data_IF_077121549814
#
_entry.id   IF_077121549814
#
_cell.length_a   1.000
_cell.length_b   1.000
_cell.length_c   1.000
_cell.angle_alpha   90.00
_cell.angle_beta   90.00
_cell.angle_gamma   90.00
#
_symmetry.space_group_name_H-M   'P 1'
#
loop_
_entity.id
_entity.type
_entity.pdbx_description
1 polymer ?
#
# COMPACT_ATOMS: atom_id res chain seq x y z
N UNK A 1 20.11 -19.41 -1.69
CA UNK A 1 19.63 -18.84 -1.25
C UNK A 1 20.08 -17.72 -0.78
N UNK A 2 21.76 -17.45 0.16
CA UNK A 2 22.52 -16.36 0.41
C UNK A 2 22.39 -15.51 -0.63
N UNK A 3 22.97 -15.48 -1.86
CA UNK A 3 22.87 -14.97 -3.18
C UNK A 3 21.53 -14.39 -3.20
N UNK A 4 20.23 -14.85 -3.00
CA UNK A 4 18.96 -14.06 -2.98
C UNK A 4 18.84 -12.86 -2.17
N UNK A 5 19.38 -13.45 -0.65
CA UNK A 5 18.91 -12.38 0.76
C UNK A 5 20.00 -11.23 0.54
N UNK A 6 21.30 -11.32 -0.38
CA UNK A 6 22.31 -10.35 -1.12
C UNK A 6 22.06 -9.45 -1.37
N UNK A 7 20.67 -9.85 -2.52
CA UNK A 7 20.51 -9.16 -3.70
C UNK A 7 19.17 -8.52 -3.10
N UNK A 8 18.30 -8.77 -2.62
CA UNK A 8 17.20 -8.25 -1.61
C UNK A 8 16.76 -7.32 -0.75
N UNK A 9 18.12 -7.52 0.35
CA UNK A 9 18.12 -6.86 1.45
C UNK A 9 18.69 -5.44 0.63
N UNK A 10 19.34 -5.04 0.42
CA UNK A 10 19.85 -3.96 0.05
C UNK A 10 18.93 -2.76 -0.92
N UNK A 11 17.71 -3.77 -1.74
CA UNK A 11 16.45 -3.05 -2.57
C UNK A 11 15.67 -2.95 -1.01
N UNK A 12 15.06 -3.96 -0.43
CA UNK A 12 14.69 -3.57 0.82
C UNK A 12 14.82 -2.13 1.61
N UNK A 13 16.26 -2.34 1.49
CA UNK A 13 16.38 -1.12 2.67
C UNK A 13 16.63 0.29 1.85
N UNK A 14 16.74 0.13 0.18
CA UNK A 14 16.79 1.52 -0.36
C UNK A 14 15.15 1.90 -0.50
N UNK A 15 14.24 1.09 -0.96
CA UNK A 15 12.61 1.30 -0.76
C UNK A 15 12.15 1.95 0.50
N UNK A 16 12.64 1.56 1.77
CA UNK A 16 11.76 1.69 3.08
C UNK A 16 12.80 2.75 3.71
N UNK A 17 14.36 3.41 3.08
CA UNK A 17 14.37 4.29 3.28
C UNK A 17 14.51 5.87 2.59
N UNK A 18 13.80 5.26 1.30
CA UNK A 18 12.69 6.47 0.18
C UNK A 18 11.57 6.40 1.28
N UNK A 19 10.77 5.34 2.07
CA UNK A 19 9.62 5.03 2.07
C UNK A 19 9.56 6.45 3.85
N UNK A 20 10.71 6.05 4.55
CA UNK A 20 11.36 6.99 5.56
C UNK A 20 11.76 8.46 5.65
N UNK A 21 12.37 8.41 4.60
CA UNK A 21 13.03 9.95 3.98
C UNK A 21 11.53 10.90 3.48
N UNK A 22 10.80 9.99 2.83
CA UNK A 22 9.55 10.58 2.23
C UNK A 22 8.34 10.56 3.56
N UNK A 23 8.25 10.31 4.31
CA UNK A 23 7.58 10.70 5.36
C UNK A 23 8.24 12.10 6.18
N UNK A 24 9.57 11.57 6.54
CA UNK A 24 10.49 13.28 7.10
C UNK A 24 9.80 14.50 6.18
N UNK A 25 10.06 14.36 4.87
CA UNK A 25 9.88 15.12 3.94
C UNK A 25 8.50 15.97 3.74
N UNK A 26 7.53 14.64 3.81
CA UNK A 26 5.99 15.08 3.56
C UNK A 26 5.00 15.12 5.24
N UNK A 27 5.78 15.17 5.36
CA UNK A 27 5.21 15.26 7.06
C UNK A 27 4.18 16.32 7.33
N UNK A 28 4.35 17.15 7.08
CA UNK A 28 3.41 18.49 6.31
C UNK A 28 2.03 18.45 5.90
N UNK A 29 2.29 17.70 4.87
CA UNK A 29 1.39 17.77 3.94
C UNK A 29 0.54 16.63 4.36
N UNK A 30 1.22 15.47 4.94
CA UNK A 30 0.61 14.33 5.90
C UNK A 30 -0.76 14.65 6.90
N UNK A 31 -0.29 15.78 7.97
CA UNK A 31 -0.73 16.30 9.12
C UNK A 31 -2.05 17.29 8.07
N UNK A 32 -1.82 17.75 7.53
CA UNK A 32 -2.87 18.50 6.44
C UNK A 32 -3.56 17.83 5.89
N UNK A 33 -3.51 16.98 5.45
CA UNK A 33 -4.41 15.72 4.89
C UNK A 33 -5.13 15.22 6.02
N UNK A 34 -4.34 14.95 7.05
CA UNK A 34 -5.42 14.36 8.18
C UNK A 34 -6.15 15.48 8.90
N UNK A 35 -5.97 16.69 8.77
CA UNK A 35 -6.71 17.21 9.39
C UNK A 35 -7.91 17.72 8.94
N UNK A 36 -7.92 17.86 6.96
CA UNK A 36 -8.96 17.94 6.31
C UNK A 36 -9.62 17.07 6.11
N UNK A 37 -9.46 15.74 6.52
CA UNK A 37 -10.27 14.48 6.48
C UNK A 37 -11.20 14.48 7.66
N UNK A 38 -10.64 15.33 8.95
CA UNK A 38 -11.22 14.90 10.31
C UNK A 38 -12.16 16.32 10.08
N UNK A 39 -11.56 17.36 9.57
CA UNK A 39 -12.90 18.78 9.46
C UNK A 39 -13.97 18.31 7.98
N UNK A 40 -13.44 17.13 7.03
CA UNK A 40 -14.37 17.19 6.46
C UNK A 40 -15.71 16.07 6.74
N UNK A 41 -15.54 15.33 7.81
CA UNK A 41 -15.60 14.09 8.04
C UNK A 41 -16.88 15.03 9.18
N UNK A 42 -16.48 16.08 9.55
CA UNK A 42 -17.66 16.44 10.98
C UNK A 42 -18.49 17.53 9.85
N UNK A 43 -18.74 17.80 9.00
CA UNK A 43 -19.25 18.70 7.36
C UNK A 43 -20.07 17.69 7.05
N UNK A 44 -19.73 16.65 7.27
CA UNK A 44 -20.54 14.99 6.52
C UNK A 44 -21.39 14.21 7.54
N UNK A 45 -21.21 14.82 8.78
CA UNK A 45 -21.87 14.38 10.11
C UNK A 45 -23.29 14.48 9.76
N UNK A 46 -23.91 15.46 9.71
CA UNK A 46 -25.43 15.97 9.49
C UNK A 46 -25.90 15.00 8.23
N UNK A 47 -25.14 14.74 7.21
CA UNK A 47 -25.65 13.64 5.56
C UNK A 47 -25.62 12.51 6.04
N UNK A 48 -24.69 12.05 6.89
CA UNK A 48 -24.53 10.43 7.84
C UNK A 48 -25.98 10.18 8.19
N UNK A 49 -26.54 11.12 9.48
CA UNK A 49 -27.36 10.77 9.89
C UNK A 49 -28.99 10.88 9.53
N UNK A 50 -28.72 11.29 8.10
CA UNK A 50 -30.16 10.94 7.47
C UNK A 50 -30.32 9.92 6.37
N UNK A 51 -29.10 8.96 6.24
CA UNK A 51 -28.89 7.82 5.45
C UNK A 51 -28.83 6.76 5.95
N UNK A 52 -29.04 6.97 7.59
CA UNK A 52 -28.53 5.14 8.04
C UNK A 52 -29.99 4.48 8.80
N UNK A 53 -30.24 4.08 8.17
CA UNK A 53 -30.62 3.02 9.05
C UNK A 53 -29.88 1.82 8.78
N UNK A 54 -29.15 1.48 10.03
CA UNK A 54 -27.69 1.19 10.58
C UNK A 54 -27.25 -0.30 9.75
N UNK A 55 -26.13 -0.37 9.42
CA UNK A 55 -24.45 0.19 10.65
C UNK A 55 -24.09 0.37 9.40
N UNK A 56 -23.02 1.54 9.62
CA UNK A 56 -21.80 1.54 10.00
C UNK A 56 -21.08 0.47 10.14
N UNK A 57 -21.13 -0.61 9.55
CA UNK A 57 -20.38 -1.95 10.23
C UNK A 57 -19.35 -2.40 8.95
N UNK A 58 -19.65 -1.95 7.61
CA UNK A 58 -18.92 -2.59 6.52
C UNK A 58 -17.68 -1.48 6.46
N UNK A 59 -17.62 -0.18 6.81
CA UNK A 59 -16.35 0.48 7.29
C UNK A 59 -15.58 0.41 8.01
N UNK A 60 -16.53 0.45 9.32
CA UNK A 60 -15.60 -0.07 10.22
C UNK A 60 -14.75 -1.25 10.28
N UNK A 61 -15.49 -2.57 9.71
CA UNK A 61 -15.29 -3.72 9.42
C UNK A 61 -13.69 -3.33 8.93
N UNK A 62 -13.80 -2.78 7.46
CA UNK A 62 -12.92 -2.79 6.69
C UNK A 62 -11.90 -1.90 7.27
N UNK A 63 -11.62 -1.02 7.74
CA UNK A 63 -10.46 -0.30 8.61
C UNK A 63 -10.14 -1.44 9.73
N UNK A 64 -10.83 -1.76 10.69
CA UNK A 64 -9.92 -2.89 11.37
C UNK A 64 -9.45 -3.86 10.48
N UNK A 65 -9.71 -4.62 9.61
CA UNK A 65 -9.62 -5.22 8.82
C UNK A 65 -7.86 -4.94 8.47
N UNK A 66 -7.84 -3.85 7.86
CA UNK A 66 -6.85 -3.58 7.25
C UNK A 66 -5.73 -2.97 8.51
N UNK A 67 -6.22 -2.79 9.65
CA UNK A 67 -5.56 -2.12 10.60
C UNK A 67 -5.29 -3.65 11.20
N UNK A 68 -5.87 -4.65 11.62
CA UNK A 68 -5.37 -6.13 12.41
C UNK A 68 -4.54 -6.88 11.45
N UNK A 69 -4.85 -6.93 9.67
CA UNK A 69 -3.98 -7.75 8.89
C UNK A 69 -2.63 -7.15 8.94
N UNK A 70 -2.42 -5.71 8.95
CA UNK A 70 -1.42 -5.05 8.96
C UNK A 70 -0.62 -5.49 10.21
N UNK A 71 -0.91 -5.25 11.33
CA UNK A 71 -0.41 -5.48 12.86
C UNK A 71 0.43 -6.96 12.55
N UNK A 72 -0.53 -8.08 12.22
CA UNK A 72 -0.62 -9.09 12.23
C UNK A 72 0.89 -9.41 11.56
N UNK A 73 0.41 -9.13 9.85
CA UNK A 73 1.64 -9.10 9.43
C UNK A 73 2.78 -8.68 9.97
N UNK A 74 2.81 -7.07 10.05
CA UNK A 74 4.49 -6.88 10.68
C UNK A 74 5.05 -7.56 12.18
N UNK A 75 3.97 -8.40 13.05
CA UNK A 75 4.29 -9.21 14.01
C UNK A 75 5.40 -10.62 13.46
N UNK A 76 4.67 -10.76 12.81
CA UNK A 76 5.09 -11.98 12.59
C UNK A 76 6.29 -11.88 11.71
N UNK A 77 6.12 -11.06 10.42
CA UNK A 77 7.42 -10.49 9.74
C UNK A 77 8.77 -10.40 10.45
N UNK A 78 8.47 -9.49 11.76
CA UNK A 78 9.60 -9.32 12.90
C UNK A 78 9.85 -10.68 13.53
N UNK A 79 9.18 -11.50 13.62
CA UNK A 79 9.24 -12.61 14.32
C UNK A 79 10.24 -13.89 13.17
N UNK A 80 9.86 -13.93 12.30
CA UNK A 80 10.65 -14.64 11.46
C UNK A 80 11.74 -14.42 10.98
N UNK A 81 12.07 -12.91 10.63
CA UNK A 81 13.07 -12.77 10.29
C UNK A 81 14.18 -12.42 11.30
N UNK A 82 13.99 -12.47 12.77
CA UNK A 82 14.63 -12.71 13.89
C UNK A 82 14.99 -14.48 13.88
N UNK A 83 14.38 -15.73 13.82
CA UNK A 83 14.43 -16.54 13.61
C UNK A 83 15.65 -17.18 12.68
N UNK A 84 15.18 -16.70 11.21
CA UNK A 84 16.24 -16.96 10.41
C UNK A 84 17.60 -16.47 11.03
N UNK A 85 17.60 -15.10 11.52
CA UNK A 85 19.09 -14.64 11.77
C UNK A 85 19.70 -15.96 13.07
N UNK A 86 18.99 -16.12 13.79
CA UNK A 86 18.82 -17.11 15.09
C UNK A 86 19.29 -18.26 14.49
N UNK A 87 19.18 -18.95 13.51
CA UNK A 87 19.20 -19.95 12.72
C UNK A 87 20.16 -20.37 12.06
N UNK A 88 20.45 -19.22 11.31
CA UNK A 88 21.64 -18.95 10.16
C UNK A 88 22.39 -17.74 10.60
N UNK A 89 23.30 -17.61 11.59
CA UNK A 89 23.76 -15.83 12.44
C UNK A 89 25.29 -15.84 10.97
N UNK A 90 25.64 -16.99 10.71
CA UNK A 90 26.89 -16.64 9.84
C UNK A 90 26.81 -16.78 8.89
N UNK A 91 25.68 -16.45 8.02
CA UNK A 91 25.28 -16.29 6.61
C UNK A 91 25.57 -14.78 6.23
N UNK A 92 26.39 -14.65 4.88
CA UNK A 92 26.94 -13.68 4.20
C UNK A 92 26.31 -12.44 4.56
N UNK A 93 24.94 -12.21 4.33
CA UNK A 93 24.27 -11.01 4.53
C UNK A 93 24.75 -10.76 6.06
N UNK A 94 25.18 -10.39 7.29
CA UNK A 94 24.94 -10.21 8.57
C UNK A 94 26.08 -10.18 8.75
N UNK A 95 26.28 -9.00 9.45
CA UNK A 95 27.37 -8.50 10.52
C UNK A 95 28.51 -9.88 11.21
N UNK A 96 27.55 -10.21 11.79
CA UNK A 96 28.11 -11.67 12.64
C UNK A 96 29.28 -12.59 12.02
N UNK A 97 28.92 -12.37 10.59
CA UNK A 97 29.96 -13.37 9.49
C UNK A 97 30.93 -13.25 9.53
N UNK A 98 31.66 -12.07 9.40
CA UNK A 98 32.44 -11.54 9.01
C UNK A 98 33.17 -11.41 10.68
N UNK A 99 33.02 -11.58 11.54
CA UNK A 99 33.37 -11.64 13.18
C UNK A 99 33.66 -13.35 13.30
N UNK A 100 33.08 -14.26 13.06
CA UNK A 100 33.06 -15.75 13.43
C UNK A 100 34.25 -16.67 12.58
N UNK A 101 35.57 -15.83 12.95
CA UNK A 101 36.61 -16.61 13.07
C UNK A 101 37.33 -17.63 14.10
N UNK A 102 38.09 -18.52 13.73
CA UNK A 102 38.32 -19.57 14.32
C UNK A 102 39.54 -19.63 15.76
N UNK A 103 39.55 -19.81 16.67
CA UNK A 103 40.46 -19.06 17.36
C UNK A 103 40.56 -17.72 18.47
N UNK A 104 39.22 -17.33 18.71
CA UNK A 104 38.72 -16.36 19.50
C UNK A 104 38.05 -16.94 20.60
N UNK A 105 37.68 -16.32 22.04
CA UNK A 105 37.46 -17.35 23.33
C UNK A 105 36.36 -17.08 23.19
N UNK A 106 35.21 -17.59 23.63
CA UNK A 106 34.19 -18.08 23.48
C UNK A 106 33.17 -17.00 24.34
N UNK A 107 33.44 -16.16 25.28
CA UNK A 107 32.87 -14.94 25.65
C UNK A 107 32.66 -14.14 25.11
N UNK A 108 33.56 -14.05 24.06
CA UNK A 108 33.92 -12.64 23.11
C UNK A 108 32.90 -13.06 21.92
N UNK A 109 32.99 -14.08 21.61
CA UNK A 109 32.02 -14.81 20.22
C UNK A 109 30.77 -14.37 20.54
N UNK A 110 30.49 -14.83 22.34
CA UNK A 110 29.17 -14.85 22.59
C UNK A 110 28.36 -13.20 22.88
N UNK A 111 29.26 -12.56 22.95
CA UNK A 111 28.91 -11.16 23.41
C UNK A 111 28.92 -10.52 21.90
N UNK A 112 29.80 -10.65 21.11
CA UNK A 112 29.23 -10.14 19.32
C UNK A 112 28.04 -10.90 18.91
N UNK A 113 27.91 -12.11 19.01
CA UNK A 113 26.51 -12.55 18.80
C UNK A 113 25.26 -12.09 18.99
N UNK A 114 25.13 -11.55 20.42
CA UNK A 114 24.23 -10.76 21.03
C UNK A 114 24.34 -9.66 20.72
N UNK A 115 25.20 -8.52 20.31
CA UNK A 115 25.03 -7.33 20.29
C UNK A 115 25.01 -7.43 18.25
N UNK A 116 25.07 -7.75 17.74
CA UNK A 116 24.77 -8.31 16.29
C UNK A 116 23.23 -8.88 16.29
N UNK A 117 22.54 -9.87 16.89
CA UNK A 117 21.84 -10.18 16.91
C UNK A 117 20.52 -9.11 17.69
N UNK A 118 20.91 -8.03 18.45
CA UNK A 118 20.61 -7.05 18.93
C UNK A 118 20.36 -6.03 17.66
N UNK A 119 21.11 -5.82 16.89
CA UNK A 119 21.85 -4.78 15.85
C UNK A 119 20.71 -5.05 14.75
N UNK A 120 20.58 -6.52 14.73
CA UNK A 120 19.74 -7.10 13.31
C UNK A 120 17.94 -7.15 13.47
N UNK A 121 18.11 -7.27 14.70
CA UNK A 121 16.71 -7.40 15.09
C UNK A 121 15.90 -5.65 14.91
N UNK A 122 16.86 -4.88 15.93
CA UNK A 122 16.38 -3.44 15.41
C UNK A 122 16.33 -2.99 13.92
N UNK A 123 17.19 -3.33 13.53
CA UNK A 123 17.31 -2.46 12.31
C UNK A 123 16.38 -2.85 11.40
N UNK A 124 15.70 -4.26 11.19
CA UNK A 124 15.26 -4.78 10.04
C UNK A 124 13.53 -4.86 10.99
N UNK A 125 13.45 -4.27 12.17
CA UNK A 125 12.21 -4.25 13.20
C UNK A 125 11.89 -2.73 12.19
N UNK A 126 12.84 -1.94 12.68
CA UNK A 126 12.84 -0.53 12.38
C UNK A 126 12.16 -0.19 10.83
N UNK A 127 12.55 -1.12 10.09
CA UNK A 127 12.24 -1.50 8.36
C UNK A 127 11.23 -2.01 8.10
N UNK A 128 10.80 -2.92 8.40
CA UNK A 128 9.79 -3.78 8.60
C UNK A 128 7.90 -2.81 8.93
N UNK A 129 8.29 -1.95 10.17
CA UNK A 129 7.60 -1.20 11.04
C UNK A 129 7.20 0.15 10.15
N UNK A 130 8.20 0.58 9.55
CA UNK A 130 8.39 1.46 8.52
C UNK A 130 7.48 1.64 6.74
N UNK A 131 7.59 0.52 6.69
CA UNK A 131 6.97 -0.30 5.84
C UNK A 131 5.26 -0.67 5.41
N UNK A 132 5.41 -1.29 6.93
CA UNK A 132 3.61 -1.39 7.35
C UNK A 132 2.94 -0.05 7.73
N UNK A 133 3.64 0.76 8.02
CA UNK A 133 2.91 1.88 8.85
C UNK A 133 2.45 2.89 7.50
N UNK A 134 3.35 2.52 6.60
CA UNK A 134 3.44 3.40 5.23
C UNK A 134 1.95 2.59 4.57
N UNK A 135 2.45 1.35 4.32
CA UNK A 135 1.38 0.56 3.54
C UNK A 135 0.18 1.21 4.25
N UNK A 136 -0.57 0.45 5.96
CA UNK A 136 -1.65 1.35 6.75
C UNK A 136 -2.16 2.90 6.07
N UNK A 137 -1.29 3.55 6.53
CA UNK A 137 -1.43 4.94 6.51
C UNK A 137 -1.78 4.98 4.92
N UNK A 138 -1.75 4.48 4.14
CA UNK A 138 -2.20 4.55 2.37
C UNK A 138 -3.56 3.81 2.55
N UNK A 139 -3.60 2.76 3.05
CA UNK A 139 -4.58 2.36 2.89
C UNK A 139 -5.97 2.69 3.28
N UNK A 140 -5.36 3.17 4.53
CA UNK A 140 -7.17 4.36 5.02
C UNK A 140 -7.56 5.53 4.96
N UNK A 141 -6.59 6.00 4.12
CA UNK A 141 -6.70 6.81 3.35
C UNK A 141 -7.25 6.86 2.21
N UNK A 142 -6.97 5.69 1.51
CA UNK A 142 -8.01 5.87 -0.09
C UNK A 142 -9.17 5.41 0.83
N UNK A 143 -9.32 4.42 1.82
CA UNK A 143 -10.47 4.17 2.18
C UNK A 143 -11.76 4.90 2.86
N UNK A 144 -11.33 6.02 3.22
CA UNK A 144 -11.88 7.24 3.66
C UNK A 144 -12.64 7.97 2.45
N UNK A 145 -11.68 7.82 1.05
CA UNK A 145 -11.79 9.13 0.28
C UNK A 145 -13.23 7.81 -0.19
N UNK A 146 -12.95 6.61 -0.60
CA UNK A 146 -14.11 5.56 -0.88
C UNK A 146 -15.53 5.60 -0.16
N UNK A 147 -15.69 5.99 0.68
CA UNK A 147 -16.69 5.78 2.08
C UNK A 147 -17.40 7.26 2.11
N UNK A 148 -16.46 8.21 1.92
CA UNK A 148 -17.30 9.99 1.90
C UNK A 148 -17.72 10.06 0.51
N UNK A 149 -17.44 9.45 -0.56
CA UNK A 149 -17.31 9.72 -2.16
C UNK A 149 -19.24 8.48 -2.31
N UNK A 150 -18.94 7.50 -1.55
CA UNK A 150 -19.80 6.75 -1.38
C UNK A 150 -21.31 7.42 -0.27
N UNK A 151 -20.91 8.42 0.39
CA UNK A 151 -21.44 8.74 1.30
C UNK A 151 -22.20 10.56 0.96
N UNK A 152 -21.79 11.32 -0.12
CA UNK A 152 -21.75 12.37 -0.50
C UNK A 152 -22.83 11.65 -2.39
N UNK A 153 -22.41 10.91 -2.59
CA UNK A 153 -23.60 10.05 -3.45
C UNK A 153 -24.48 9.76 -2.77
N UNK A 154 -25.21 9.17 -2.23
CA UNK A 154 -26.51 8.53 -1.71
C UNK A 154 -26.99 10.04 -0.92
N UNK A 155 -26.35 11.19 -0.39
CA UNK A 155 -26.69 12.25 0.14
C UNK A 155 -28.05 12.76 -0.40
N UNK A 156 -29.28 13.08 0.35
CA UNK A 156 -30.57 14.29 -0.20
C UNK A 156 -30.29 15.61 -0.11
N UNK A 157 -28.98 16.00 0.80
CA UNK A 157 -28.67 17.49 0.36
C UNK A 157 -28.65 18.08 -0.74
N UNK A 158 -28.87 19.26 -0.72
CA UNK A 158 -29.09 20.23 -2.06
C UNK A 158 -27.77 20.00 -3.17
N UNK A 159 -28.06 20.15 -4.32
CA UNK A 159 -27.28 19.89 -5.05
C UNK A 159 -26.33 21.10 -5.27
N UNK A 160 -26.10 22.03 -4.78
CA UNK A 160 -24.91 22.93 -4.90
C UNK A 160 -24.22 22.47 -3.49
N UNK A 161 -24.87 22.22 -2.50
CA UNK A 161 -24.05 21.70 -1.56
C UNK A 161 -23.08 20.22 -1.91
N UNK A 162 -23.66 19.49 -2.72
CA UNK A 162 -22.97 18.00 -3.28
C UNK A 162 -21.85 18.63 -4.18
N UNK A 163 -22.16 19.78 -4.90
CA UNK A 163 -21.16 20.17 -5.99
C UNK A 163 -19.76 20.45 -4.98
N UNK A 164 -19.86 21.43 -3.81
CA UNK A 164 -19.08 21.81 -2.93
C UNK A 164 -18.27 20.19 -2.27
N UNK A 165 -19.37 19.32 -1.99
CA UNK A 165 -18.30 18.41 -1.32
C UNK A 165 -17.53 17.63 -2.12
N UNK A 166 -18.22 17.57 -3.08
CA UNK A 166 -17.27 16.65 -4.55
C UNK A 166 -16.09 17.59 -4.98
N UNK A 167 -16.43 18.86 -4.49
CA UNK A 167 -14.96 19.83 -5.09
C UNK A 167 -13.52 19.68 -3.67
N UNK A 168 -14.68 19.61 -2.72
CA UNK A 168 -13.54 18.92 -0.99
C UNK A 168 -12.98 18.06 -1.66
N UNK A 169 -13.57 16.74 -2.21
CA UNK A 169 -13.22 14.87 -2.24
C UNK A 169 -11.53 15.32 -3.11
N UNK A 170 -12.01 16.36 -4.59
CA UNK A 170 -11.00 16.55 -5.30
C UNK A 170 -9.68 16.87 -4.85
N UNK A 171 -10.01 17.82 -4.19
CA UNK A 171 -8.68 18.78 -3.05
C UNK A 171 -7.98 17.71 -1.97
N UNK A 172 -8.56 17.24 -0.96
CA UNK A 172 -8.12 16.21 -0.20
C UNK A 172 -7.84 15.06 -1.04
N UNK A 173 -7.80 14.24 -2.28
CA UNK A 173 -7.32 13.39 -3.05
C UNK A 173 -6.23 14.10 -3.82
N UNK A 174 -5.88 15.24 -4.04
CA UNK A 174 -5.09 15.99 -4.80
C UNK A 174 -3.28 16.19 -3.68
N UNK A 175 -3.93 16.67 -2.23
CA UNK A 175 -3.58 16.63 -1.27
C UNK A 175 -2.88 15.22 -0.73
N UNK A 176 -3.57 13.96 -1.00
CA UNK A 176 -3.33 12.59 -0.92
C UNK A 176 -2.07 12.10 -1.60
N UNK A 177 -2.42 12.76 -3.05
CA UNK A 177 -1.04 12.28 -3.74
C UNK A 177 0.11 12.72 -3.73
N UNK A 178 -0.02 14.37 -3.00
CA UNK A 178 0.94 14.74 -2.88
C UNK A 178 2.03 14.37 -1.10
N UNK A 179 1.71 13.70 -0.35
CA UNK A 179 2.17 13.15 0.46
C UNK A 179 2.85 12.73 0.30
N UNK A 180 3.27 11.34 -0.97
CA UNK A 180 3.97 10.89 -1.42
C UNK A 180 4.95 11.15 -2.44
N UNK A 181 6.09 11.06 -2.92
CA UNK A 181 7.22 11.20 -3.68
C UNK A 181 7.09 10.68 -4.92
N UNK A 182 6.94 11.25 -6.15
CA UNK A 182 6.37 10.68 -7.30
C UNK A 182 6.78 9.17 -7.93
N UNK A 183 7.93 9.04 -7.02
CA UNK A 183 8.76 7.55 -7.74
C UNK A 183 8.60 6.09 -6.63
N UNK A 184 8.01 6.62 -5.46
CA UNK A 184 7.55 5.56 -4.71
C UNK A 184 6.69 4.64 -4.97
N UNK A 185 5.74 5.14 -5.32
CA UNK A 185 4.27 3.91 -6.01
C UNK A 185 4.76 3.24 -7.28
N UNK A 186 5.32 3.82 -8.28
CA UNK A 186 6.21 2.78 -9.74
C UNK A 186 6.95 2.24 -8.63
N UNK A 187 8.45 2.83 -8.05
CA UNK A 187 9.31 1.83 -7.58
C UNK A 187 8.78 0.62 -6.39
N UNK A 188 8.04 1.10 -5.65
CA UNK A 188 6.82 -0.01 -4.95
C UNK A 188 6.40 -1.34 -6.18
N UNK A 189 5.57 -1.00 -6.89
CA UNK A 189 4.98 -1.32 -7.85
C UNK A 189 5.69 -2.69 -8.56
N UNK A 190 7.24 -2.19 -8.97
CA UNK A 190 8.28 -2.72 -9.98
C UNK A 190 8.86 -3.91 -8.80
N UNK A 191 9.47 -3.33 -7.45
CA UNK A 191 9.40 -3.54 -6.59
C UNK A 191 8.89 -5.65 -6.33
N UNK A 192 7.58 -4.85 -6.06
CA UNK A 192 6.48 -6.05 -5.48
C UNK A 192 6.53 -7.17 -6.90
N UNK A 193 6.44 -6.42 -8.23
CA UNK A 193 6.40 -7.71 -9.18
C UNK A 193 7.80 -8.47 -9.09
N UNK A 194 8.85 -7.76 -9.42
CA UNK A 194 10.18 -8.88 -8.50
C UNK A 194 10.04 -9.77 -7.75
N UNK A 195 9.49 -9.23 -6.85
CA UNK A 195 9.60 -9.79 -5.46
C UNK A 195 8.83 -10.88 -5.76
N UNK A 196 7.39 -11.14 -5.83
CA UNK A 196 6.45 -12.34 -6.51
C UNK A 196 7.14 -13.29 -7.10
N UNK A 197 7.76 -12.75 -8.34
CA UNK A 197 8.39 -13.45 -9.30
C UNK A 197 9.44 -14.23 -8.78
N UNK A 198 10.78 -13.75 -8.04
CA UNK A 198 11.54 -14.92 -7.30
C UNK A 198 10.99 -15.43 -6.44
N UNK A 199 9.85 -15.07 -5.49
CA UNK A 199 9.70 -15.42 -4.04
C UNK A 199 8.89 -16.87 -4.92
N UNK A 200 8.06 -16.52 -5.86
CA UNK A 200 7.47 -17.47 -6.16
C UNK A 200 8.35 -18.91 -7.01
N UNK A 201 9.09 -18.07 -7.47
CA UNK A 201 10.43 -19.51 -8.54
C UNK A 201 11.20 -20.03 -7.05
N UNK A 202 11.41 -19.40 -5.70
CA UNK A 202 12.31 -19.54 -5.31
C UNK A 202 11.10 -21.07 -4.45
N UNK A 203 9.87 -20.72 -4.24
CA UNK A 203 8.87 -21.74 -3.52
C UNK A 203 8.36 -22.89 -4.17
N UNK A 204 8.93 -22.47 -5.48
CA UNK A 204 8.55 -23.76 -6.93
C UNK A 204 9.72 -24.67 -6.98
N UNK A 205 10.97 -24.28 -6.80
CA UNK A 205 12.30 -24.78 -7.74
C UNK A 205 13.15 -25.22 -6.14
N UNK A 206 13.21 -23.90 -5.03
CA UNK A 206 14.41 -23.99 -4.16
C UNK A 206 13.59 -24.19 -2.99
N UNK A 207 12.22 -25.00 -2.65
CA UNK A 207 11.44 -25.16 -1.74
C UNK A 207 12.13 -26.33 -0.15
N UNK A 208 12.86 -27.07 -0.67
CA UNK A 208 13.35 -28.52 -0.66
C UNK A 208 14.81 -27.73 0.52
N UNK A 209 15.61 -27.18 -0.17
CA UNK A 209 16.97 -26.47 -0.20
C UNK A 209 16.68 -25.43 0.88
N UNK A 210 15.37 -24.68 1.25
CA UNK A 210 15.87 -23.63 2.34
C UNK A 210 15.28 -24.29 3.60
N UNK A 211 16.06 -23.97 4.77
CA UNK A 211 15.87 -23.61 6.35
C UNK A 211 14.06 -23.41 6.56
N UNK A 212 13.29 -24.14 7.56
CA UNK A 212 11.88 -23.61 7.43
C UNK A 212 11.93 -22.28 8.13
N UNK A 213 12.29 -21.93 8.64
CA UNK A 213 11.78 -20.03 8.71
C UNK A 213 12.03 -19.20 7.65
N UNK A 214 13.13 -19.88 6.57
CA UNK A 214 12.44 -19.49 5.58
C UNK A 214 12.00 -19.47 4.27
N UNK A 215 11.62 -20.75 4.25
CA UNK A 215 9.91 -21.58 3.69
C UNK A 215 8.98 -20.52 4.14
N UNK A 216 8.96 -19.83 5.50
CA UNK A 216 8.10 -19.55 6.12
C UNK A 216 8.11 -18.13 5.60
N UNK A 217 9.10 -17.43 5.59
CA UNK A 217 9.57 -16.27 5.14
C UNK A 217 8.81 -15.89 3.55
N UNK A 218 9.47 -16.76 2.84
CA UNK A 218 9.35 -17.02 1.75
C UNK A 218 7.57 -16.76 1.20
N UNK A 219 6.40 -17.56 2.06
CA UNK A 219 5.18 -17.85 1.75
C UNK A 219 4.74 -16.45 2.00
N UNK A 220 5.38 -16.22 3.28
CA UNK A 220 4.89 -14.52 3.76
C UNK A 220 4.48 -13.34 3.31
N UNK A 221 6.48 -13.59 2.27
CA UNK A 221 6.61 -12.35 1.27
C UNK A 221 5.44 -12.72 0.36
N UNK A 222 5.61 -13.68 -0.37
CA UNK A 222 4.63 -13.85 -1.63
C UNK A 222 3.15 -13.72 -1.54
N UNK A 223 2.53 -13.80 -0.24
CA UNK A 223 1.47 -13.59 -0.05
C UNK A 223 0.92 -11.89 0.29
N UNK A 224 2.09 -11.79 1.12
CA UNK A 224 1.83 -10.00 1.53
C UNK A 224 2.20 -8.80 0.22
N UNK A 225 2.88 -9.26 -0.09
CA UNK A 225 3.22 -9.13 -1.89
C UNK A 225 2.04 -8.47 -2.66
N UNK A 226 1.58 -10.06 -3.00
CA UNK A 226 0.32 -10.14 -3.35
C UNK A 226 -1.14 -9.46 -3.31
N UNK A 227 -0.99 -9.50 -2.06
CA UNK A 227 -2.51 -8.72 -1.12
C UNK A 227 -2.25 -7.40 -1.58
N UNK A 228 -0.75 -6.94 -0.73
CA UNK A 228 -0.65 -5.07 -1.32
C UNK A 228 -0.99 -4.85 -2.67
N UNK A 229 -0.44 -5.58 -4.12
CA UNK A 229 -0.85 -4.83 -4.82
C UNK A 229 -2.23 -5.38 -5.59
N UNK A 230 -2.57 -6.39 -5.06
CA UNK A 230 -4.08 -6.27 -5.20
C UNK A 230 -4.81 -5.20 -4.74
N UNK A 231 -4.64 -5.05 -3.72
CA UNK A 231 -5.40 -3.58 -2.28
C UNK A 231 -4.88 -2.53 -3.07
N UNK A 232 -3.55 -1.96 -3.59
CA UNK A 232 -3.28 -0.43 -3.84
C UNK A 232 -4.19 -0.39 -5.19
N UNK A 233 -3.50 -1.31 -6.44
CA UNK A 233 -4.34 -1.18 -7.44
C UNK A 233 -5.93 -1.38 -7.78
N UNK A 234 -6.29 -2.18 -7.01
CA UNK A 234 -7.88 -2.41 -6.74
C UNK A 234 -8.47 -1.13 -5.99
N UNK A 235 -8.49 -0.94 -5.10
CA UNK A 235 -8.59 0.82 -4.45
C UNK A 235 -8.20 1.73 -4.88
N UNK A 236 -7.02 1.69 -5.96
CA UNK A 236 -6.87 2.94 -6.77
C UNK A 236 -7.73 2.90 -7.52
N UNK A 237 -8.10 2.05 -8.23
CA UNK A 237 -9.28 1.80 -9.45
C UNK A 237 -10.44 2.28 -8.97
N UNK A 238 -10.53 1.73 -7.70
CA UNK A 238 -12.08 2.04 -7.14
C UNK A 238 -12.46 3.74 -7.11
N UNK A 239 -11.12 4.08 -6.19
CA UNK A 239 -11.53 5.72 -6.49
C UNK A 239 -11.41 6.29 -7.81
N UNK A 240 -10.90 6.09 -8.72
CA UNK A 240 -11.81 6.93 -10.20
C UNK A 240 -12.82 6.71 -10.64
N UNK A 241 -13.19 5.23 -10.43
CA UNK A 241 -14.71 4.75 -10.88
C UNK A 241 -15.48 5.40 -9.89
N UNK A 242 -15.49 5.29 -8.96
CA UNK A 242 -16.37 6.09 -8.01
C UNK A 242 -16.83 7.47 -8.15
N UNK A 243 -15.32 8.22 -8.42
CA UNK A 243 -15.22 9.63 -9.04
C UNK A 243 -15.95 10.01 -9.63
N UNK A 244 -15.51 9.25 -11.35
CA UNK A 244 -16.47 9.34 -12.58
C UNK A 244 -18.26 9.37 -12.28
N UNK A 245 -18.63 8.12 -11.72
CA UNK A 245 -19.75 7.41 -10.98
C UNK A 245 -20.74 8.68 -10.20
N UNK A 246 -19.97 9.32 -9.27
CA UNK A 246 -20.49 10.72 -8.72
C UNK A 246 -20.78 11.62 -9.24
N UNK A 247 -19.75 12.07 -10.38
CA UNK A 247 -19.88 13.09 -11.03
C UNK A 247 -20.93 12.77 -11.84
N UNK A 248 -21.20 11.68 -12.98
CA UNK A 248 -22.13 11.44 -13.47
C UNK A 248 -23.70 11.51 -12.68
N UNK A 249 -23.51 11.03 -11.54
CA UNK A 249 -24.95 11.65 -10.90
C UNK A 249 -24.97 12.60 -10.44
N UNK A 250 -24.00 13.38 -9.90
CA UNK A 250 -24.38 14.51 -10.24
C UNK A 250 -24.94 15.94 -11.65
N UNK A 251 -24.37 15.38 -12.56
CA UNK A 251 -25.01 15.50 -14.09
C UNK A 251 -26.41 15.54 -13.75
N UNK A 252 -26.71 14.31 -13.55
CA UNK A 252 -28.09 13.71 -13.91
C UNK A 252 -28.70 14.41 -13.43
N UNK A 253 -28.51 14.64 -11.78
CA UNK A 253 -29.50 15.24 -11.67
C UNK A 253 -29.69 16.91 -11.33
N UNK A 254 -28.90 17.49 -12.25
CA UNK A 254 -28.32 18.93 -12.74
C UNK A 254 -29.57 18.79 -14.08
N UNK A 255 -29.93 18.06 -14.70
CA UNK A 255 -30.79 17.88 -16.42
C UNK A 255 -32.05 18.16 -15.56
N UNK A 256 -32.67 17.55 -14.36
CA UNK A 256 -33.50 16.95 -13.94
C UNK A 256 -34.67 18.01 -12.94
N UNK A 257 -33.80 18.86 -12.52
CA UNK A 257 -34.50 20.33 -11.51
C UNK A 257 -35.15 21.13 -12.64
N UNK A 258 -36.38 21.83 -11.62
CA UNK A 258 -36.71 22.88 -11.72
C UNK A 258 -35.83 23.70 -11.35
N UNK A 259 -35.16 24.67 -12.34
CA UNK A 259 -34.03 25.41 -12.38
C UNK A 259 -34.56 26.44 -13.21
N UNK A 260 -34.00 28.03 -12.73
CA UNK A 260 -33.90 29.22 -13.18
C UNK A 260 -33.12 29.00 -14.14
N UNK A 261 -33.38 30.06 -15.52
CA UNK A 261 -32.33 29.95 -17.06
C UNK A 261 -31.17 30.17 -16.58
N UNK A 262 -30.81 31.17 -15.36
CA UNK A 262 -29.12 31.36 -15.10
C UNK A 262 -29.22 30.44 -14.19
N UNK A 263 -29.86 29.65 -13.32
CA UNK A 263 -29.28 28.65 -12.45
C UNK A 263 -28.92 27.24 -13.58
N UNK A 264 -29.89 27.02 -14.42
CA UNK A 264 -29.27 26.45 -15.32
C UNK A 264 -28.13 26.26 -16.09
N UNK A 265 -27.82 27.92 -16.23
CA UNK A 265 -26.57 28.03 -17.64
C UNK A 265 -25.25 27.67 -16.13
N UNK A 266 -25.98 27.92 -15.16
CA UNK A 266 -23.98 28.08 -14.05
C UNK A 266 -24.03 27.03 -13.66
N UNK A 267 -25.10 25.68 -13.44
CA UNK A 267 -24.80 24.44 -13.12
C UNK A 267 -24.43 23.57 -13.95
N UNK A 268 -24.63 23.93 -15.44
CA UNK A 268 -24.30 23.25 -16.52
C UNK A 268 -22.90 23.39 -16.67
N UNK A 269 -22.51 24.67 -16.70
CA UNK A 269 -20.91 25.28 -16.40
C UNK A 269 -20.09 24.27 -15.59
N UNK A 270 -20.92 24.26 -13.99
CA UNK A 270 -20.08 23.82 -12.97
C UNK A 270 -19.72 21.82 -13.41
N UNK A 271 -20.95 21.19 -13.60
CA UNK A 271 -20.83 20.00 -14.26
C UNK A 271 -19.79 19.69 -15.38
N UNK A 272 -19.63 20.76 -16.46
CA UNK A 272 -18.58 20.87 -17.19
C UNK A 272 -17.41 20.59 -16.87
N UNK A 273 -17.17 21.43 -15.98
CA UNK A 273 -16.01 21.79 -14.94
C UNK A 273 -15.30 20.39 -13.68
N UNK A 274 -15.90 19.38 -13.59
CA UNK A 274 -15.94 18.32 -12.92
C UNK A 274 -15.19 17.55 -13.55
N UNK A 275 -13.87 16.66 -12.75
CA UNK A 275 -13.14 15.76 -13.53
C UNK A 275 -13.38 14.62 -12.83
N UNK A 276 -12.97 13.55 -12.72
CA UNK A 276 -12.82 12.60 -12.14
C UNK A 276 -11.36 12.17 -11.87
N UNK A 277 -11.37 11.98 -10.42
CA UNK A 277 -9.79 12.27 -10.05
C UNK A 277 -9.46 10.93 -9.51
N UNK A 278 -8.43 10.25 -9.41
CA UNK A 278 -7.76 9.19 -8.40
C UNK A 278 -6.67 9.39 -8.00
N UNK A 279 -6.02 8.21 -7.69
CA UNK A 279 -4.55 7.68 -7.16
C UNK A 279 -3.25 7.92 -8.69
N UNK A 280 -2.66 8.95 -8.30
CA UNK A 280 -1.54 9.17 -9.18
C UNK A 280 -0.55 7.91 -8.84
N UNK A 281 0.00 7.66 -9.61
CA UNK A 281 1.66 6.53 -9.89
C UNK A 281 2.31 7.35 -10.96
N UNK A 282 3.79 7.96 -10.41
CA UNK A 282 4.07 8.40 -11.44
C UNK A 282 3.74 9.25 -12.07
N UNK A 283 3.95 9.05 -13.59
CA UNK A 283 3.28 10.20 -14.41
C UNK A 283 2.01 9.81 -14.65
N UNK A 284 1.58 8.52 -14.34
CA UNK A 284 0.36 8.20 -14.86
C UNK A 284 -0.84 9.01 -13.75
N UNK A 285 -1.70 9.94 -14.01
CA UNK A 285 -2.55 11.17 -13.05
C UNK A 285 -3.47 10.22 -12.62
N UNK A 286 -4.37 8.83 -12.82
CA UNK A 286 -5.07 8.07 -12.28
C UNK A 286 -5.09 6.67 -12.66
N UNK A 287 -4.66 5.97 -11.35
CA UNK A 287 -4.48 4.54 -11.60
C UNK A 287 -6.07 3.82 -11.95
N UNK A 288 -6.46 2.84 -13.12
CA UNK A 288 -7.79 2.75 -13.88
C UNK A 288 -7.46 0.62 -13.36
N UNK A 289 -8.59 0.05 -13.23
CA UNK A 289 -9.05 -0.99 -13.29
C UNK A 289 -7.73 -1.92 -14.55
N UNK A 290 -7.54 -1.57 -15.13
CA UNK A 290 -6.85 -2.03 -16.27
C UNK A 290 -5.19 -2.20 -15.88
N UNK A 291 -4.95 -1.11 -14.91
CA UNK A 291 -3.74 -0.96 -14.46
C UNK A 291 -3.16 -2.78 -13.09
N UNK A 292 -4.36 -3.19 -12.72
CA UNK A 292 -4.48 -4.05 -12.35
C UNK A 292 -4.16 -5.61 -12.86
N UNK A 293 -4.72 -5.66 -14.43
CA UNK A 293 -4.99 -6.81 -14.83
C UNK A 293 -3.39 -6.53 -15.41
N UNK A 294 -2.98 -5.83 -15.93
CA UNK A 294 -1.89 -5.00 -16.85
C UNK A 294 -0.53 -5.55 -15.50
N UNK A 295 -0.50 -5.62 -14.53
CA UNK A 295 0.28 -5.79 -13.26
C UNK A 295 0.26 -7.01 -13.46
N UNK A 296 -0.95 -8.02 -12.94
CA UNK A 296 -0.89 -9.42 -12.66
C UNK A 296 -0.44 -10.42 -14.10
N UNK A 297 -0.80 -9.59 -15.52
CA UNK A 297 -0.40 -10.50 -16.63
C UNK A 297 1.10 -10.16 -16.77
N UNK A 298 1.74 -9.62 -16.32
CA UNK A 298 3.64 -8.94 -16.48
C UNK A 298 4.02 -9.96 -15.11
N UNK A 299 3.51 -9.73 -14.17
CA UNK A 299 3.95 -10.76 -13.24
C UNK A 299 4.02 -12.46 -13.60
N UNK A 300 2.90 -12.79 -13.97
CA UNK A 300 2.74 -14.10 -14.28
C UNK A 300 3.63 -14.34 -15.71
N UNK A 301 3.76 -13.81 -16.52
CA UNK A 301 4.43 -13.84 -17.80
C UNK A 301 5.88 -13.86 -16.99
N UNK A 302 6.43 -13.23 -16.46
CA UNK A 302 7.98 -13.19 -15.99
C UNK A 302 8.36 -14.19 -15.41
N UNK A 303 6.74 -14.40 -14.49
CA UNK A 303 7.11 -15.83 -13.77
C UNK A 303 7.06 -17.35 -14.27
N UNK A 304 6.69 -17.20 -15.11
CA UNK A 304 6.62 -17.99 -16.27
C UNK A 304 7.49 -18.39 -17.05
N UNK A 305 8.43 -16.93 -17.67
CA UNK A 305 9.53 -17.11 -18.02
C UNK A 305 10.68 -17.50 -17.47
N UNK A 306 11.22 -17.14 -16.22
CA UNK A 306 11.86 -17.69 -15.04
C UNK A 306 12.16 -18.77 -15.23
N UNK A 307 10.62 -19.97 -14.93
CA UNK A 307 10.37 -21.40 -15.05
C UNK A 307 10.70 -21.75 -16.21
N UNK A 308 10.38 -21.47 -17.23
CA UNK A 308 10.91 -22.01 -18.63
C UNK A 308 12.58 -21.54 -18.67
N UNK A 309 13.12 -20.08 -18.49
CA UNK A 309 14.40 -20.75 -19.28
C UNK A 309 15.00 -21.18 -17.83
N UNK A 310 14.81 -21.43 -16.65
CA UNK A 310 15.59 -21.80 -15.45
C UNK A 310 14.82 -23.70 -15.66
N UNK A 311 14.63 -24.42 -16.24
CA UNK A 311 14.28 -25.68 -16.07
C UNK A 311 14.76 -26.76 -14.75
N UNK A 312 13.75 -27.17 -13.93
CA UNK A 312 14.42 -28.52 -13.03
C UNK A 312 15.37 -29.54 -14.23
N UNK A 313 16.69 -29.41 -13.52
CA UNK A 313 17.41 -30.48 -14.34
C UNK A 313 16.36 -31.95 -13.64
N UNK A 314 16.19 -32.59 -14.62
CA UNK A 314 15.55 -34.12 -14.50
C UNK A 314 17.15 -34.51 -14.04
N UNK A 315 17.01 -35.19 -12.58
CA UNK A 315 18.23 -36.14 -12.04
C UNK A 315 17.31 -37.73 -12.48
#
# INVERSE_FOLDING_TARGET
>A
MDIFWLGFMPLTYYINFEAKLGIWLRRNEMVTLFRWMVSFDKELEAARFKNFESPTNLESRLANFIVKTTACMNVTFNLVVALIYIVKPTAPQYLYSSWSEVGKPEWMNMTVYLISLAFEVFTKTADIMSYFIMQMWFLLSVAYLIFVMSTVRKSTNSLPRRFSWYRCLYLINLQHNGCYLATMFPFRYVFMAGSLVSVGFIMLRLYAEISFPEQLMTALMFITFLFTAFFYLHISGKVLKNSGNLREKLRRLAGVGVWSTKERKLLIKEVKSLQSFGLRVGSIRATSYIALNAFFSTVASGFTTVLVTFPVDEV
#
